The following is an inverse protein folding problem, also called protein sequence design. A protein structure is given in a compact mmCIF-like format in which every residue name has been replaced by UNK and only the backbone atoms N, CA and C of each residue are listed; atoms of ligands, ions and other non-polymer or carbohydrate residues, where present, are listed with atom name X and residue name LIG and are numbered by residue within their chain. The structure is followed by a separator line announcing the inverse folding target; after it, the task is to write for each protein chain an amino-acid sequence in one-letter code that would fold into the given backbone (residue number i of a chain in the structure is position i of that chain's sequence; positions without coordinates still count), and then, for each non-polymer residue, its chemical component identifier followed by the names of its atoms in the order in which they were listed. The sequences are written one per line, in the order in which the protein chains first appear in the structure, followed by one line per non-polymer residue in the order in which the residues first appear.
data_IF_260230521051
#
_entry.id   IF_260230521051
#
_cell.length_a   1.000
_cell.length_b   1.000
_cell.length_c   1.000
_cell.angle_alpha   90.00
_cell.angle_beta   90.00
_cell.angle_gamma   90.00
#
_symmetry.space_group_name_H-M   'P 1'
#
loop_
_entity.id
_entity.type
_entity.pdbx_description
1 polymer ?
#
# COMPACT_ATOMS: atom_id res chain seq x y z
N UNK A 1 21.20 -0.35 -30.47
CA UNK A 1 21.45 -0.55 -29.46
C UNK A 1 20.86 -1.71 -28.64
N UNK A 2 21.47 -2.12 -27.19
CA UNK A 2 21.26 -3.77 -27.09
C UNK A 2 19.44 -3.48 -26.91
N UNK A 3 19.05 -4.82 -27.01
CA UNK A 3 18.25 -5.21 -27.14
C UNK A 3 17.74 -5.63 -25.47
N UNK A 4 16.31 -5.28 -24.97
CA UNK A 4 16.20 -5.64 -23.38
C UNK A 4 15.77 -7.28 -23.80
N UNK A 5 16.90 -8.01 -22.59
CA UNK A 5 16.81 -9.35 -22.12
C UNK A 5 15.61 -9.68 -21.57
N UNK A 6 14.44 -8.96 -21.32
CA UNK A 6 13.39 -9.19 -20.95
C UNK A 6 12.51 -9.12 -21.79
N UNK A 7 11.10 -10.40 -21.63
CA UNK A 7 10.25 -9.78 -22.47
C UNK A 7 9.38 -8.78 -21.44
N UNK A 8 9.14 -7.69 -21.46
CA UNK A 8 8.48 -7.03 -20.19
C UNK A 8 6.74 -7.21 -20.50
N UNK A 9 6.46 -6.90 -21.55
CA UNK A 9 4.42 -7.36 -22.02
C UNK A 9 4.63 -8.95 -21.34
N UNK A 10 5.06 -9.57 -21.04
CA UNK A 10 5.00 -11.19 -20.35
C UNK A 10 5.25 -10.68 -19.22
N UNK A 11 5.44 -10.26 -18.35
CA UNK A 11 6.07 -10.25 -17.27
C UNK A 11 5.15 -8.97 -16.13
N UNK A 12 3.99 -8.29 -17.62
CA UNK A 12 3.43 -6.97 -17.23
C UNK A 12 1.73 -7.70 -17.37
N UNK A 13 1.89 -8.77 -17.23
CA UNK A 13 -0.37 -9.35 -17.01
C UNK A 13 -0.02 -8.12 -15.54
N UNK A 14 -0.91 -7.31 -15.41
CA UNK A 14 -1.33 -6.57 -14.17
C UNK A 14 -1.54 -7.07 -13.83
N UNK A 15 -0.74 -8.22 -12.81
CA UNK A 15 -1.14 -8.53 -11.55
C UNK A 15 -1.60 -8.22 -10.21
N UNK A 16 -1.20 -7.25 -10.15
CA UNK A 16 -1.39 -5.61 -9.20
C UNK A 16 -3.07 -5.39 -9.19
N UNK A 17 -3.27 -5.09 -10.36
CA UNK A 17 -4.95 -5.19 -10.94
C UNK A 17 -5.35 -6.07 -10.61
N UNK A 18 -5.42 -7.08 -10.82
CA UNK A 18 -5.98 -8.00 -10.36
C UNK A 18 -5.86 -8.56 -9.29
N UNK A 19 -5.02 -8.14 -8.29
CA UNK A 19 -4.92 -8.58 -6.85
C UNK A 19 -6.37 -7.73 -6.29
N UNK A 20 -5.82 -6.22 -6.87
CA UNK A 20 -6.94 -5.46 -6.48
C UNK A 20 -8.23 -5.46 -6.22
N UNK A 21 -9.09 -6.14 -7.67
CA UNK A 21 -9.80 -6.61 -8.49
C UNK A 21 -10.61 -7.72 -6.90
N UNK A 22 -9.83 -8.57 -6.45
CA UNK A 22 -9.91 -9.49 -5.24
C UNK A 22 -10.40 -8.77 -3.66
N UNK A 23 -10.52 -7.58 -3.89
CA UNK A 23 -10.78 -7.23 -2.44
C UNK A 23 -12.62 -6.74 -2.74
N UNK A 24 -13.42 -7.07 -1.77
CA UNK A 24 -14.61 -6.70 -1.48
C UNK A 24 -15.31 -5.04 -0.76
N UNK A 25 -15.36 -4.65 -1.34
CA UNK A 25 -15.41 -2.74 -1.24
C UNK A 25 -16.41 -3.02 -0.06
N UNK A 26 -17.18 -3.76 0.17
CA UNK A 26 -18.54 -3.71 1.19
C UNK A 26 -17.56 -4.52 2.43
N UNK A 27 -17.06 -5.38 2.63
CA UNK A 27 -15.89 -5.80 3.36
C UNK A 27 -15.34 -4.79 3.92
N UNK A 28 -14.53 -4.26 2.89
CA UNK A 28 -13.56 -2.85 2.90
C UNK A 28 -13.90 -1.91 4.10
N UNK A 29 -15.36 -1.72 3.96
CA UNK A 29 -15.93 -0.72 4.14
C UNK A 29 -16.60 -1.12 5.47
N UNK A 30 -16.77 -2.14 5.82
CA UNK A 30 -17.11 -2.67 7.34
C UNK A 30 -15.78 -2.48 7.96
N UNK A 31 -14.35 -3.12 7.58
CA UNK A 31 -13.07 -3.14 8.38
C UNK A 31 -12.91 -1.28 8.43
N UNK A 32 -13.35 -0.63 7.61
CA UNK A 32 -13.10 0.58 7.99
C UNK A 32 -14.09 1.37 8.98
N UNK A 33 -14.86 0.85 8.89
CA UNK A 33 -15.95 1.46 10.18
C UNK A 33 -15.15 1.16 11.26
N UNK A 34 -15.10 -0.05 11.84
CA UNK A 34 -14.51 -0.42 13.13
C UNK A 34 -13.04 0.11 13.63
N UNK A 35 -12.10 0.66 12.36
CA UNK A 35 -10.97 0.90 12.13
C UNK A 35 -11.04 2.47 12.83
N UNK A 36 -12.01 3.11 12.68
CA UNK A 36 -12.05 4.88 12.44
C UNK A 36 -12.54 5.11 13.98
N UNK A 37 -13.66 4.22 14.35
CA UNK A 37 -14.07 4.12 16.02
C UNK A 37 -12.91 4.23 16.91
N UNK A 38 -11.88 3.38 16.75
CA UNK A 38 -10.89 2.90 17.35
C UNK A 38 -8.87 4.10 17.13
N UNK A 39 -9.54 4.95 15.86
CA UNK A 39 -8.62 6.31 15.72
C UNK A 39 -8.05 7.00 17.34
N UNK A 40 -7.21 7.35 17.39
CA UNK A 40 -6.74 8.43 18.66
C UNK A 40 -6.89 9.62 17.71
N UNK A 41 -6.57 11.22 18.46
CA UNK A 41 -6.96 12.49 17.48
C UNK A 41 -5.99 12.28 16.92
N UNK A 42 -4.84 12.25 17.19
CA UNK A 42 -3.65 13.15 16.16
C UNK A 42 -3.68 11.74 15.07
N UNK A 43 -4.17 10.44 14.96
CA UNK A 43 -4.22 9.67 13.77
C UNK A 43 -5.08 9.68 12.84
N UNK A 44 -6.60 10.48 13.61
CA UNK A 44 -7.36 11.01 13.29
C UNK A 44 -7.63 11.89 12.00
N UNK A 45 -6.32 13.08 12.60
CA UNK A 45 -6.10 14.66 12.12
C UNK A 45 -4.77 13.90 10.95
N UNK A 46 -4.55 13.08 11.33
CA UNK A 46 -3.69 12.15 10.28
C UNK A 46 -4.45 11.66 8.89
N UNK A 47 -5.36 10.86 9.31
CA UNK A 47 -6.50 10.08 8.54
C UNK A 47 -7.03 11.40 7.55
N UNK A 48 -7.71 12.00 8.04
CA UNK A 48 -8.32 12.88 7.58
C UNK A 48 -7.68 14.32 6.40
N UNK A 49 -6.28 14.22 7.02
CA UNK A 49 -5.69 15.20 6.10
C UNK A 49 -4.95 14.43 4.69
N UNK A 50 -4.67 12.96 4.94
CA UNK A 50 -4.51 12.29 3.44
C UNK A 50 -5.60 11.76 2.75
N UNK A 51 -6.83 11.71 3.45
CA UNK A 51 -7.83 11.65 2.35
C UNK A 51 -8.74 13.01 1.60
N UNK A 52 -8.33 13.29 2.37
CA UNK A 52 -8.74 15.04 1.41
C UNK A 52 -8.43 15.05 0.48
N UNK A 53 -6.76 14.95 0.77
CA UNK A 53 -6.35 15.21 -0.14
C UNK A 53 -5.98 14.08 -1.47
N UNK A 54 -6.18 13.09 -1.06
CA UNK A 54 -6.96 11.93 -2.18
C UNK A 54 -8.35 12.67 -3.02
N UNK A 55 -9.07 13.04 -1.75
CA UNK A 55 -10.43 13.37 -3.15
C UNK A 55 -10.27 14.30 -3.63
N UNK A 56 -9.31 15.57 -3.33
CA UNK A 56 -9.14 16.63 -3.68
C UNK A 56 -8.25 16.19 -4.93
N UNK A 57 -7.70 15.05 -5.56
CA UNK A 57 -7.24 14.33 -6.90
C UNK A 57 -5.55 14.91 -6.77
N UNK A 58 -5.41 15.92 -5.25
CA UNK A 58 -3.88 16.18 -5.23
C UNK A 58 -2.89 15.36 -4.87
N UNK A 59 -1.68 15.20 -5.98
CA UNK A 59 -0.48 14.33 -6.26
C UNK A 59 0.28 14.92 -4.99
N UNK A 60 0.26 14.32 -3.74
CA UNK A 60 1.00 14.52 -2.66
C UNK A 60 1.72 13.09 -1.98
N UNK A 61 3.19 13.21 -1.54
CA UNK A 61 3.77 12.30 -0.62
C UNK A 61 3.46 12.73 0.94
N UNK A 62 2.83 12.17 1.69
CA UNK A 62 3.43 12.17 2.94
C UNK A 62 4.19 11.29 3.98
N UNK A 63 4.73 11.70 5.11
CA UNK A 63 5.74 10.84 5.87
C UNK A 63 4.70 10.99 7.50
N UNK A 64 4.31 9.95 7.85
CA UNK A 64 4.04 9.41 9.46
C UNK A 64 5.04 9.22 10.50
N UNK A 65 5.26 9.86 11.11
CA UNK A 65 6.04 10.08 12.18
C UNK A 65 5.89 9.97 13.23
N UNK A 66 6.15 9.22 14.29
CA UNK A 66 6.02 8.72 15.49
C UNK A 66 6.38 7.54 16.05
N UNK A 67 6.40 7.32 17.75
CA UNK A 67 7.25 6.67 18.15
C UNK A 67 6.64 5.28 17.87
N UNK A 68 7.48 3.84 18.38
CA UNK A 68 7.41 2.61 17.83
C UNK A 68 6.42 2.13 18.40
N UNK A 69 4.91 2.69 19.06
CA UNK A 69 4.25 2.15 19.55
C UNK A 69 3.00 2.66 19.41
N UNK A 70 3.15 3.74 18.24
CA UNK A 70 1.70 4.98 17.91
C UNK A 70 0.71 4.39 17.00
N UNK A 71 0.64 2.60 16.59
CA UNK A 71 -0.26 2.32 15.43
C UNK A 71 0.11 3.03 14.46
N UNK A 72 1.47 3.46 13.72
CA UNK A 72 1.43 3.81 12.64
C UNK A 72 0.84 2.74 11.81
N UNK A 73 1.28 1.62 12.01
CA UNK A 73 0.55 0.43 10.73
C UNK A 73 -0.90 0.22 10.72
N UNK A 74 -1.23 0.95 11.73
CA UNK A 74 -3.03 0.65 12.28
C UNK A 74 -3.51 1.89 11.03
N UNK A 75 -3.04 2.84 11.46
CA UNK A 75 -3.42 4.29 10.56
C UNK A 75 -3.27 4.06 8.85
N UNK A 76 -2.24 2.86 8.60
CA UNK A 76 -2.09 2.30 7.06
C UNK A 76 -3.02 1.67 6.74
N UNK A 77 -3.39 0.65 7.68
CA UNK A 77 -4.54 -0.30 7.54
C UNK A 77 -5.77 0.41 7.36
N UNK A 78 -6.05 1.82 8.00
CA UNK A 78 -7.17 2.46 7.96
C UNK A 78 -7.86 3.36 6.56
N UNK A 79 -6.27 3.44 6.13
CA UNK A 79 -6.42 4.19 4.76
C UNK A 79 -6.38 3.37 3.89
N UNK A 80 -5.65 2.26 3.70
CA UNK A 80 -6.13 1.24 2.66
C UNK A 80 -7.29 1.04 2.58
N UNK A 81 -8.28 0.20 3.77
CA UNK A 81 -9.74 0.40 4.15
C UNK A 81 -10.52 1.77 3.39
N UNK A 82 -10.10 2.61 3.40
CA UNK A 82 -10.62 3.82 3.39
C UNK A 82 -10.61 4.26 1.62
N UNK A 83 -10.14 3.63 0.81
CA UNK A 83 -9.35 3.79 0.11
C UNK A 83 -10.43 2.62 -1.10
N UNK A 84 -9.88 1.30 -0.29
CA UNK A 84 -10.81 0.24 -1.40
C UNK A 84 -12.45 -0.04 -1.43
N UNK A 85 -12.85 0.47 -0.01
CA UNK A 85 -13.95 0.60 -0.15
C UNK A 85 -14.54 1.62 -1.08
N UNK A 86 -13.81 2.42 -1.44
CA UNK A 86 -14.39 3.76 -2.57
C UNK A 86 -14.22 3.25 -4.06
N UNK A 87 -13.43 1.85 -4.14
CA UNK A 87 -12.94 1.24 -5.48
C UNK A 87 -11.80 1.80 -6.01
N UNK A 88 -10.93 2.54 -5.08
CA UNK A 88 -9.63 2.92 -5.05
C UNK A 88 -8.31 1.85 -5.32
N UNK A 89 -7.63 2.00 -6.50
CA UNK A 89 -6.23 1.38 -6.06
C UNK A 89 -5.39 1.83 -5.13
N UNK A 90 -5.26 0.53 -4.29
CA UNK A 90 -4.86 0.91 -3.06
C UNK A 90 -3.30 0.07 -3.05
N UNK A 91 -2.42 0.05 -3.15
CA UNK A 91 -1.03 -0.81 -3.34
C UNK A 91 0.07 -0.32 -1.99
N UNK A 92 -0.14 -1.70 -0.93
CA UNK A 92 0.41 -1.46 0.28
C UNK A 92 2.05 -2.16 -0.17
N UNK A 93 2.94 -1.62 0.23
CA UNK A 93 4.45 -2.14 0.22
C UNK A 93 5.14 -1.77 1.19
N UNK A 94 6.11 -3.01 1.64
CA UNK A 94 6.38 -3.06 2.49
C UNK A 94 8.12 -3.24 2.49
N UNK A 95 9.81 -3.04 3.06
CA UNK A 95 10.38 -3.82 2.92
C UNK A 95 10.95 -5.00 3.19
N UNK A 96 10.30 -5.20 4.61
CA UNK A 96 10.41 -6.82 4.69
C UNK A 96 8.98 -7.57 4.75
N UNK A 97 9.20 -9.15 4.76
CA UNK A 97 7.83 -9.90 4.38
C UNK A 97 6.88 -9.80 5.89
N UNK A 98 7.54 -9.82 6.68
CA UNK A 98 6.86 -9.64 7.90
C UNK A 98 6.03 -8.41 8.21
N UNK A 99 6.65 -7.00 7.49
CA UNK A 99 6.02 -5.63 7.71
C UNK A 99 4.98 -5.81 6.83
N UNK A 100 4.88 -6.56 5.54
CA UNK A 100 4.28 -6.34 4.32
C UNK A 100 3.12 -7.47 4.94
N UNK A 101 2.94 -7.99 5.06
CA UNK A 101 1.81 -9.50 6.13
C UNK A 101 1.13 -8.46 7.16
N UNK A 102 1.43 -7.24 8.08
CA UNK A 102 0.81 -6.22 8.52
C UNK A 102 0.07 -5.44 7.89
N UNK A 103 -0.20 -5.31 6.70
CA UNK A 103 -1.08 -4.87 5.73
C UNK A 103 -1.50 -4.88 5.06
N UNK A 104 -3.40 -5.04 4.76
CA UNK A 104 -3.88 -5.87 3.60
C UNK A 104 -3.27 -5.40 2.21
N UNK A 105 -3.44 -6.94 2.12
CA UNK A 105 -2.60 -7.57 0.62
C UNK A 105 -1.30 -6.69 0.46
N UNK A 106 -0.44 -7.09 1.48
CA UNK A 106 0.79 -6.23 1.60
C UNK A 106 1.70 -7.38 0.84
N UNK A 107 2.97 -6.06 0.39
CA UNK A 107 3.61 -7.38 -0.36
C UNK A 107 5.14 -6.73 -0.73
N UNK A 108 6.62 -7.14 -0.53
CA UNK A 108 8.02 -6.39 -0.41
C UNK A 108 8.06 -6.00 -1.29
N UNK A 109 8.90 -4.68 -1.33
CA UNK A 109 9.21 -3.52 -2.73
C UNK A 109 9.96 -4.43 -3.29
N UNK A 110 10.61 -5.23 -2.61
CA UNK A 110 11.48 -6.26 -4.01
C UNK A 110 10.59 -7.19 -4.58
N UNK A 111 9.49 -7.74 -4.40
CA UNK A 111 8.43 -8.15 -5.37
C UNK A 111 7.80 -7.11 -5.89
N UNK A 112 6.58 -6.49 -5.34
CA UNK A 112 6.48 -5.19 -5.84
C UNK A 112 6.89 -4.36 -7.38
N UNK A 113 8.01 -4.11 -6.93
CA UNK A 113 9.16 -2.94 -8.58
C UNK A 113 9.89 -3.85 -8.81
N UNK A 114 9.92 -5.38 -8.77
CA UNK A 114 10.97 -6.07 -9.31
C UNK A 114 12.39 -5.77 -8.93
N UNK A 115 12.88 -5.12 -7.95
CA UNK A 115 13.88 -4.96 -7.68
C UNK A 115 14.88 -5.99 -7.37
N UNK A 116 15.69 -6.37 -8.83
CA UNK A 116 16.80 -7.27 -8.70
C UNK A 116 17.92 -7.16 -8.25
N UNK A 117 18.60 -7.65 -7.58
CA UNK A 117 19.82 -7.85 -7.14
C UNK A 117 20.60 -8.23 -7.88
N UNK A 118 21.08 -7.24 -8.89
CA UNK A 118 22.72 -7.41 -9.49
C UNK A 118 23.66 -7.88 -8.56
N UNK A 119 24.00 -9.34 -8.23
CA UNK A 119 25.07 -9.80 -7.54
C UNK A 119 26.01 -10.20 -8.32
N UNK A 120 27.05 -9.28 -8.94
CA UNK A 120 27.97 -9.77 -10.09
C UNK A 120 28.89 -10.57 -8.82
N UNK A 121 28.99 -11.37 -9.11
CA UNK A 121 29.72 -12.45 -7.98
C UNK A 121 30.84 -12.04 -8.48
N UNK A 122 32.31 -11.41 -8.34
CA UNK A 122 33.42 -10.76 -9.00
C UNK A 122 34.16 -12.31 -9.46
N UNK A 123 34.18 -12.44 -11.03
CA UNK A 123 35.09 -13.10 -11.83
C UNK A 123 36.42 -12.79 -11.47
#
# INVERSE_FOLDING_TARGET
MPDPCWNWESMLSNTFLQDHLQFDPVEEERMLLHCLLMLNEEQTVAFNRVMDCVLAHHCKTFFLVGVACAGKTFLYNTLCHALRSRTMVALCVAYSGIAAQLLPGGRTAHFTFKILFDLKTGK
#
